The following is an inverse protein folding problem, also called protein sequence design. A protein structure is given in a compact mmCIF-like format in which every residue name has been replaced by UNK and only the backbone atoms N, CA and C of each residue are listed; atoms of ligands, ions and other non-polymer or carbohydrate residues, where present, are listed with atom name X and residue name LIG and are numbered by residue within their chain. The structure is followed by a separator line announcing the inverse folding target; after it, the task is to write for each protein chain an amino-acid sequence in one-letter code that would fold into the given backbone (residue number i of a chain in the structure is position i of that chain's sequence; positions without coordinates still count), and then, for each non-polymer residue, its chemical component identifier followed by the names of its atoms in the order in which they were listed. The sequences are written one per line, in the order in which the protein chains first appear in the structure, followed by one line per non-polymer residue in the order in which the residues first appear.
data_IF_140240907303
#
_entry.id   IF_140240907303
#
_cell.length_a   1.000
_cell.length_b   1.000
_cell.length_c   1.000
_cell.angle_alpha   90.00
_cell.angle_beta   90.00
_cell.angle_gamma   90.00
#
_symmetry.space_group_name_H-M   'P 1'
#
loop_
_entity.id
_entity.type
_entity.pdbx_description
1 polymer ?
#
# COMPACT_ATOMS: atom_id res chain seq x y z
N UNK A 1 -6.40 6.55 -3.11
CA UNK A 1 -6.03 8.19 -3.41
C UNK A 1 -7.08 9.08 -2.91
N UNK A 2 -8.10 8.48 -2.96
CA UNK A 2 -9.05 9.80 -2.00
C UNK A 2 -8.96 9.77 -1.03
N UNK A 3 -8.75 8.69 -0.08
CA UNK A 3 -8.35 9.29 1.39
C UNK A 3 -6.75 8.77 2.17
N UNK A 4 -6.32 9.82 1.04
CA UNK A 4 -5.11 9.92 1.58
C UNK A 4 -4.77 11.38 1.65
N UNK A 5 -4.06 11.91 2.44
CA UNK A 5 -4.07 13.63 3.05
C UNK A 5 -3.78 14.33 2.03
N UNK A 6 -4.57 15.58 1.94
CA UNK A 6 -5.41 15.73 2.70
C UNK A 6 -7.17 14.72 1.87
N UNK A 7 -7.47 13.98 2.86
CA UNK A 7 -8.80 13.80 2.10
C UNK A 7 -9.91 14.88 1.59
N UNK A 8 -9.98 14.77 0.40
CA UNK A 8 -11.07 15.29 -0.23
C UNK A 8 -11.94 14.76 -1.33
N UNK A 9 -13.36 15.18 -0.27
CA UNK A 9 -14.48 14.21 -1.27
C UNK A 9 -15.18 15.26 -2.19
N UNK A 10 -14.75 15.02 -2.87
CA UNK A 10 -15.45 15.93 -3.80
C UNK A 10 -17.04 15.55 -4.24
N UNK A 11 -18.02 16.79 -3.80
CA UNK A 11 -19.30 16.60 -3.78
C UNK A 11 -19.87 17.05 -4.84
N UNK A 12 -19.38 17.70 -5.74
CA UNK A 12 -19.96 18.25 -7.20
C UNK A 12 -18.52 17.84 -8.35
N UNK A 13 -19.12 18.08 -9.33
CA UNK A 13 -18.33 17.39 -10.91
C UNK A 13 -17.16 18.65 -10.86
N UNK A 14 -17.07 19.76 -10.72
CA UNK A 14 -16.08 20.77 -10.41
C UNK A 14 -14.94 19.68 -9.39
N UNK A 15 -15.25 20.24 -8.54
CA UNK A 15 -14.53 19.32 -7.42
C UNK A 15 -14.06 18.43 -7.48
N UNK A 16 -14.57 17.03 -8.25
CA UNK A 16 -14.06 16.21 -9.17
C UNK A 16 -13.02 16.07 -9.95
N UNK A 17 -13.10 17.16 -10.82
CA UNK A 17 -12.33 17.46 -11.78
C UNK A 17 -11.15 18.05 -11.62
N UNK A 18 -11.01 18.85 -10.53
CA UNK A 18 -10.24 19.55 -9.68
C UNK A 18 -9.17 18.22 -9.14
N UNK A 19 -10.07 17.66 -8.43
CA UNK A 19 -9.04 16.20 -7.85
C UNK A 19 -8.42 15.79 -8.64
N UNK A 20 -8.75 15.05 -10.33
CA UNK A 20 -8.50 14.39 -10.96
C UNK A 20 -7.43 15.13 -11.47
N UNK A 21 -7.21 16.64 -11.51
CA UNK A 21 -6.04 16.82 -12.32
C UNK A 21 -4.69 17.17 -11.26
N UNK A 22 -5.13 17.34 -10.23
CA UNK A 22 -4.27 17.07 -8.86
C UNK A 22 -3.57 15.75 -8.83
N UNK A 23 -4.60 14.51 -9.03
CA UNK A 23 -3.64 13.33 -8.97
C UNK A 23 -3.16 13.16 -10.45
N UNK A 24 -3.86 13.65 -11.52
CA UNK A 24 -3.26 13.30 -13.10
C UNK A 24 -1.52 13.18 -13.04
N UNK A 25 -0.76 14.12 -12.59
CA UNK A 25 0.67 14.07 -12.42
C UNK A 25 1.14 12.60 -11.07
N UNK A 26 0.29 12.21 -10.66
CA UNK A 26 1.04 11.46 -9.45
C UNK A 26 0.27 9.77 -10.35
N UNK A 27 0.26 9.97 -11.56
CA UNK A 27 -0.05 8.76 -12.01
C UNK A 27 1.21 8.11 -12.19
N UNK A 28 2.32 8.52 -12.97
CA UNK A 28 3.56 8.48 -13.20
C UNK A 28 4.25 7.72 -12.15
N UNK A 29 3.60 7.73 -10.99
CA UNK A 29 4.36 6.92 -9.75
C UNK A 29 3.51 5.84 -9.02
N UNK A 30 2.68 5.70 -9.59
CA UNK A 30 1.84 4.28 -8.97
C UNK A 30 2.44 3.20 -9.33
N UNK A 31 2.75 2.63 -8.14
CA UNK A 31 3.35 1.50 -7.71
C UNK A 31 3.21 0.30 -8.83
N UNK A 32 1.87 0.02 -9.23
CA UNK A 32 1.44 -1.09 -10.24
C UNK A 32 2.08 -0.63 -11.34
N UNK A 33 2.42 0.19 -11.80
CA UNK A 33 3.36 0.39 -13.00
C UNK A 33 4.75 -0.80 -13.34
N UNK A 34 4.84 -1.03 -11.87
CA UNK A 34 6.43 -1.59 -11.60
C UNK A 34 6.08 -3.39 -10.68
N UNK A 35 5.02 -3.81 -11.02
CA UNK A 35 4.79 -5.22 -10.32
C UNK A 35 5.98 -6.55 -10.50
N UNK A 36 6.42 -6.09 -11.95
CA UNK A 36 7.52 -7.37 -11.86
C UNK A 36 8.45 -7.01 -11.31
N UNK A 37 9.28 -5.47 -11.24
CA UNK A 37 10.30 -4.96 -10.26
C UNK A 37 9.89 -5.43 -8.75
N UNK A 38 8.91 -5.47 -8.66
CA UNK A 38 9.05 -5.33 -6.87
C UNK A 38 8.55 -7.37 -6.64
N UNK A 39 8.04 -7.97 -7.35
CA UNK A 39 7.97 -9.20 -7.87
C UNK A 39 9.09 -9.78 -8.20
N UNK A 40 10.51 -9.22 -8.37
CA UNK A 40 11.66 -10.37 -8.61
C UNK A 40 12.54 -10.37 -7.07
N UNK A 41 12.01 -9.93 -6.11
CA UNK A 41 12.73 -10.23 -4.78
C UNK A 41 11.51 -10.72 -3.93
N UNK A 42 12.33 -11.16 -2.59
CA UNK A 42 11.26 -11.56 -1.61
C UNK A 42 10.53 -10.04 -1.20
N UNK A 43 8.72 -9.80 -0.75
CA UNK A 43 8.18 -8.61 -0.99
C UNK A 43 7.64 -8.73 0.46
N UNK A 44 7.88 -7.90 1.82
CA UNK A 44 7.32 -7.79 2.76
C UNK A 44 5.97 -6.53 2.91
N UNK A 45 4.95 -6.80 2.70
CA UNK A 45 4.46 -5.96 3.44
C UNK A 45 3.69 -6.43 4.76
N UNK A 46 3.84 -5.47 4.94
CA UNK A 46 3.07 -4.92 6.85
C UNK A 46 1.93 -4.02 6.84
N UNK A 47 0.83 -4.22 7.34
CA UNK A 47 0.05 -2.49 7.72
C UNK A 47 -1.03 -2.86 8.88
N UNK A 48 -1.41 -2.20 9.95
CA UNK A 48 -2.16 -1.95 10.44
C UNK A 48 -3.25 -1.74 10.02
N UNK A 49 -4.41 -2.58 10.60
CA UNK A 49 -5.94 -2.75 9.44
C UNK A 49 -6.79 -1.51 9.86
N UNK A 50 -6.66 -0.65 11.29
CA UNK A 50 -6.87 0.65 11.92
C UNK A 50 -5.96 1.86 11.32
N UNK A 51 -5.10 2.27 10.40
CA UNK A 51 -4.94 3.10 9.96
C UNK A 51 -5.66 3.99 9.69
N UNK A 52 -5.21 5.15 10.77
CA UNK A 52 -6.03 6.77 10.00
C UNK A 52 -5.24 7.08 9.38
N UNK A 53 -4.10 6.84 8.96
CA UNK A 53 -3.12 8.28 8.04
C UNK A 53 -3.41 7.37 6.37
N UNK A 54 -3.11 6.31 6.54
CA UNK A 54 -3.00 5.65 5.23
C UNK A 54 -3.76 4.26 5.26
N UNK A 55 -4.80 4.23 4.60
CA UNK A 55 -5.96 3.40 4.66
C UNK A 55 -5.29 1.95 4.06
N UNK A 56 -5.97 1.01 4.88
CA UNK A 56 -5.58 -0.68 4.48
C UNK A 56 -5.10 -0.90 3.58
N UNK A 57 -6.40 -0.33 2.81
CA UNK A 57 -7.20 -0.59 1.49
C UNK A 57 -5.95 -0.53 0.30
N UNK A 58 -5.33 0.38 0.60
CA UNK A 58 -4.19 0.98 -0.58
C UNK A 58 -3.14 -0.24 -0.42
N UNK A 59 -2.18 -1.02 0.50
CA UNK A 59 -1.84 -2.09 0.51
C UNK A 59 -2.82 -2.81 0.30
N UNK A 60 -3.89 -3.46 0.44
CA UNK A 60 -4.46 -4.35 -0.07
C UNK A 60 -4.86 -4.29 -1.47
N UNK A 61 -4.43 -3.22 -1.94
CA UNK A 61 -4.90 -2.81 -3.52
C UNK A 61 -3.52 -3.28 -4.41
N UNK A 62 -2.69 -3.00 -3.91
CA UNK A 62 -1.44 -3.84 -4.45
C UNK A 62 -1.39 -5.50 -4.02
N UNK A 63 -1.31 -5.75 -3.32
CA UNK A 63 -1.43 -7.22 -2.77
C UNK A 63 -2.24 -8.08 -3.90
N UNK A 64 -3.51 -7.38 -4.04
CA UNK A 64 -4.45 -7.57 -5.20
C UNK A 64 -3.83 -7.61 -6.76
N UNK A 65 -3.25 -6.40 -7.07
CA UNK A 65 -2.41 -6.06 -7.77
C UNK A 65 -1.68 -7.03 -8.20
N UNK A 66 -0.71 -7.31 -7.06
CA UNK A 66 0.53 -8.57 -7.16
C UNK A 66 0.04 -9.76 -7.77
N UNK A 67 -0.98 -10.38 -7.37
CA UNK A 67 -1.80 -11.64 -7.35
C UNK A 67 -2.62 -11.99 -8.97
N UNK A 68 -3.13 -11.09 -8.99
CA UNK A 68 -3.75 -10.76 -10.42
C UNK A 68 -2.98 -10.79 -11.59
N UNK A 69 -1.56 -10.57 -11.20
CA UNK A 69 -0.64 -10.72 -12.33
C UNK A 69 0.27 -11.82 -12.20
N UNK A 70 -0.10 -12.85 -11.07
CA UNK A 70 0.67 -14.10 -10.58
C UNK A 70 1.67 -13.89 -10.28
N UNK A 71 2.33 -12.39 -9.77
CA UNK A 71 3.65 -12.25 -9.61
C UNK A 71 3.59 -11.97 -7.73
N UNK A 72 2.61 -12.57 -7.36
CA UNK A 72 2.44 -13.21 -5.50
C UNK A 72 3.44 -13.89 -4.68
N UNK A 73 4.03 -14.86 -5.54
CA UNK A 73 5.14 -16.03 -5.16
C UNK A 73 5.81 -15.88 -3.92
N UNK A 74 6.53 -14.40 -4.32
CA UNK A 74 8.06 -14.13 -3.09
C UNK A 74 7.21 -12.78 -2.49
N UNK A 75 5.63 -12.44 -2.37
CA UNK A 75 5.20 -12.01 -1.43
C UNK A 75 4.63 -12.46 0.14
N UNK A 76 5.14 -11.56 1.10
CA UNK A 76 4.26 -11.76 2.60
C UNK A 76 3.87 -10.85 2.96
N UNK A 77 2.27 -10.94 3.40
CA UNK A 77 1.96 -9.77 4.48
C UNK A 77 1.19 -10.52 5.30
N UNK A 78 1.52 -9.17 5.65
CA UNK A 78 1.12 -9.52 7.76
C UNK A 78 0.02 -8.30 8.16
N UNK A 79 -1.24 -8.18 8.22
CA UNK A 79 -1.96 -7.48 8.81
C UNK A 79 -2.04 -7.68 10.39
N UNK A 80 -2.37 -6.21 10.95
CA UNK A 80 -2.24 -6.25 12.47
C UNK A 80 -3.45 -4.98 12.83
N UNK A 81 -4.48 -6.12 13.68
CA UNK A 81 -5.26 -5.87 13.97
C UNK A 81 -5.53 -5.08 15.14
N UNK A 82 -6.30 -3.85 14.81
CA UNK A 82 -6.42 -2.81 16.06
C UNK A 82 -4.95 -2.09 16.15
N UNK A 83 -4.30 -1.95 15.43
CA UNK A 83 -3.14 -0.97 15.25
C UNK A 83 -3.48 -0.03 14.06
N UNK A 84 -3.10 1.19 14.59
CA UNK A 84 -3.67 2.81 13.87
C UNK A 84 -2.01 2.62 13.04
N UNK A 85 -2.05 4.52 12.18
CA UNK A 85 -0.66 4.65 12.19
C UNK A 85 0.54 4.40 13.05
N UNK A 86 0.93 3.31 13.61
CA UNK A 86 2.19 3.12 14.39
C UNK A 86 2.99 2.03 14.29
N UNK A 87 3.65 1.66 14.30
CA UNK A 87 5.00 0.20 14.39
C UNK A 87 4.93 -0.24 15.44
N UNK A 88 4.72 -1.68 15.86
CA UNK A 88 4.94 -2.00 16.82
C UNK A 88 6.08 -3.26 16.55
N UNK A 89 6.32 -3.62 18.24
CA UNK A 89 7.22 -4.73 18.93
C UNK A 89 6.93 -5.77 17.88
N UNK A 90 5.65 -6.38 17.13
CA UNK A 90 5.51 -7.76 16.46
C UNK A 90 6.08 -7.03 14.89
N UNK A 91 5.95 -6.02 14.28
CA UNK A 91 5.83 -5.33 12.66
C UNK A 91 7.60 -5.36 12.89
N UNK A 92 8.39 -4.85 14.06
CA UNK A 92 10.04 -4.90 13.74
C UNK A 92 10.55 -6.05 14.02
N UNK A 93 10.30 -7.02 14.76
CA UNK A 93 10.45 -8.25 14.88
C UNK A 93 10.21 -9.33 13.31
N UNK A 94 9.40 -8.99 13.06
CA UNK A 94 8.96 -9.26 11.54
C UNK A 94 9.75 -9.09 10.27
N UNK A 95 9.66 -7.91 10.58
CA UNK A 95 10.80 -6.94 9.38
C UNK A 95 12.28 -8.05 9.37
N UNK A 96 12.79 -7.59 11.13
CA UNK A 96 14.25 -8.60 11.27
C UNK A 96 14.53 -9.68 11.09
N UNK A 97 13.44 -10.77 10.96
CA UNK A 97 13.47 -11.77 10.75
C UNK A 97 13.04 -12.06 9.17
N UNK A 98 12.43 -11.33 8.61
CA UNK A 98 12.28 -11.21 7.24
C UNK A 98 13.97 -11.09 6.29
N UNK A 99 14.58 -10.07 6.67
CA UNK A 99 15.53 -9.26 6.19
C UNK A 99 16.69 -10.91 6.88
N UNK A 100 16.76 -11.16 8.05
CA UNK A 100 17.29 -12.12 8.27
C UNK A 100 17.05 -13.79 7.13
N UNK A 101 16.04 -13.94 6.67
CA UNK A 101 15.93 -14.80 6.23
C UNK A 101 16.56 -14.75 4.46
N UNK A 102 16.40 -13.61 3.80
CA UNK A 102 16.22 -12.99 2.66
C UNK A 102 17.78 -12.38 2.46
N UNK A 103 18.63 -11.96 3.33
CA UNK A 103 19.95 -11.41 3.05
C UNK A 103 20.94 -12.03 3.89
#
# INVERSE_FOLDING_TARGET
ARTLFPPLSPQNPAQQAEFDNIIAPLREWEVTHQLERLADRPLLLWHGQEDDVVPAIETFRLQQALAAAKLDKHVTCLWAAGVRHRITPEALSATVAFFRQHL
#
